data_IF_604844244008
#
_entry.id   IF_604844244008
#
_cell.length_a   1.000
_cell.length_b   1.000
_cell.length_c   1.000
_cell.angle_alpha   90.00
_cell.angle_beta   90.00
_cell.angle_gamma   90.00
#
_symmetry.space_group_name_H-M   'P 1'
#
loop_
_entity.id
_entity.type
_entity.pdbx_description
1 polymer ?
#
# COMPACT_ATOMS: atom_id res chain seq x y z
N UNK A 1 3.28 3.16 -15.20
CA UNK A 1 2.05 2.22 -13.86
C UNK A 1 0.90 1.76 -15.05
N UNK A 2 -0.02 2.66 -15.71
CA UNK A 2 -0.88 2.22 -17.00
C UNK A 2 -0.61 0.71 -18.07
N UNK A 3 0.60 0.81 -18.43
CA UNK A 3 1.54 -0.64 -18.77
C UNK A 3 0.77 -1.93 -18.44
N UNK A 4 1.72 -1.49 -17.35
CA UNK A 4 1.70 -3.09 -15.79
C UNK A 4 0.90 -3.17 -15.65
N UNK A 5 -0.51 -2.24 -14.93
CA UNK A 5 -2.38 -2.66 -15.36
C UNK A 5 -3.08 -3.25 -16.02
N UNK A 6 -2.45 -2.95 -17.44
CA UNK A 6 -3.42 -3.27 -18.08
C UNK A 6 -3.16 -4.91 -18.98
N UNK A 7 -1.89 -5.14 -18.45
CA UNK A 7 -1.53 -6.71 -18.50
C UNK A 7 -2.02 -7.66 -17.96
N UNK A 8 -2.32 -7.12 -16.44
CA UNK A 8 -3.50 -7.80 -15.47
C UNK A 8 -5.02 -7.67 -15.82
N UNK A 9 -5.18 -6.98 -16.81
CA UNK A 9 -6.65 -6.55 -17.42
C UNK A 9 -6.94 -5.14 -16.88
N UNK A 10 -7.88 -4.68 -17.83
CA UNK A 10 -7.96 -3.38 -18.08
C UNK A 10 -9.08 -2.80 -17.08
N UNK A 11 -9.75 -3.84 -16.15
CA UNK A 11 -10.41 -3.36 -14.67
C UNK A 11 -9.39 -2.80 -13.75
N UNK A 12 -8.25 -3.54 -14.05
CA UNK A 12 -6.92 -2.69 -13.01
C UNK A 12 -6.94 -1.13 -13.15
N UNK A 13 -7.07 -0.63 -14.08
CA UNK A 13 -7.15 0.92 -14.98
C UNK A 13 -8.15 1.74 -13.62
N UNK A 14 -8.97 0.93 -13.42
CA UNK A 14 -9.89 1.41 -12.70
C UNK A 14 -9.45 2.07 -11.05
N UNK A 15 -8.12 2.01 -10.66
CA UNK A 15 -7.50 2.60 -9.74
C UNK A 15 -7.23 4.02 -10.10
N UNK A 16 -7.61 4.21 -10.83
CA UNK A 16 -7.10 5.42 -11.64
C UNK A 16 -8.33 6.69 -10.83
N UNK A 17 -9.41 6.26 -10.78
CA UNK A 17 -10.60 6.57 -10.16
C UNK A 17 -10.21 6.92 -8.64
N UNK A 18 -9.41 5.95 -7.77
CA UNK A 18 -9.50 5.77 -6.62
C UNK A 18 -8.59 7.51 -5.74
N UNK A 19 -9.73 8.24 -4.52
CA UNK A 19 -9.33 9.00 -4.57
C UNK A 19 -7.72 9.16 -4.02
N UNK A 20 -6.98 7.95 -2.83
CA UNK A 20 -5.58 8.33 -3.30
C UNK A 20 -4.69 8.27 -3.69
N UNK A 21 -5.15 8.19 -5.58
CA UNK A 21 -4.73 8.11 -6.74
C UNK A 21 -4.40 9.81 -6.73
N UNK A 22 -5.80 10.57 -6.77
CA UNK A 22 -5.95 12.00 -6.93
C UNK A 22 -5.01 12.80 -5.78
N UNK A 23 -4.88 12.01 -4.72
CA UNK A 23 -4.48 13.03 -3.69
C UNK A 23 -2.37 12.97 -3.60
N UNK A 24 -2.52 11.65 -4.11
CA UNK A 24 -0.74 11.66 -4.79
C UNK A 24 -0.31 12.62 -5.50
N UNK A 25 -1.04 12.80 -6.56
CA UNK A 25 -1.10 13.17 -7.76
C UNK A 25 -0.80 14.84 -7.41
N UNK A 26 -1.69 15.40 -6.80
CA UNK A 26 -1.59 17.03 -6.20
C UNK A 26 -0.71 17.27 -5.41
N UNK A 27 -0.49 16.33 -4.18
CA UNK A 27 0.58 16.02 -3.67
C UNK A 27 2.34 15.98 -4.25
N UNK A 28 1.94 15.77 -5.74
CA UNK A 28 2.96 15.04 -5.94
C UNK A 28 4.26 14.08 -5.64
N UNK A 29 3.69 12.93 -5.34
CA UNK A 29 3.97 11.74 -4.19
C UNK A 29 4.57 10.92 -4.94
N UNK A 30 5.77 9.79 -4.55
CA UNK A 30 6.06 9.17 -5.17
C UNK A 30 5.41 7.45 -4.94
N UNK A 31 4.11 7.71 -4.28
CA UNK A 31 3.41 6.31 -4.27
C UNK A 31 2.71 5.79 -5.21
N UNK A 32 2.67 6.62 -6.65
CA UNK A 32 2.24 5.76 -7.82
C UNK A 32 3.39 5.25 -8.09
N UNK A 33 4.54 5.33 -8.10
CA UNK A 33 5.45 5.04 -8.73
C UNK A 33 6.21 3.79 -7.60
N UNK A 34 6.13 3.41 -6.15
CA UNK A 34 6.09 2.55 -5.30
C UNK A 34 5.00 1.38 -5.99
N UNK A 35 3.62 2.00 -6.27
CA UNK A 35 2.67 0.45 -6.88
C UNK A 35 3.34 0.11 -8.14
N UNK A 36 3.51 0.81 -8.64
CA UNK A 36 4.44 0.30 -10.47
C UNK A 36 5.36 -0.53 -10.07
N UNK A 37 6.13 -0.97 -8.91
CA UNK A 37 7.38 -1.58 -8.59
C UNK A 37 6.26 -2.80 -8.74
N UNK A 38 5.55 -3.04 -8.09
CA UNK A 38 4.37 -4.62 -8.06
C UNK A 38 4.28 -4.98 -9.61
N UNK A 39 4.46 -4.24 -10.04
CA UNK A 39 4.54 -5.01 -12.06
C UNK A 39 6.35 -4.83 -12.86
N UNK A 40 6.81 -4.02 -12.24
CA UNK A 40 7.91 -3.78 -13.24
C UNK A 40 9.00 -3.92 -11.84
N UNK A 41 9.98 -5.41 -12.44
CA UNK A 41 10.87 -6.05 -11.21
C UNK A 41 11.91 -4.82 -10.61
N UNK A 42 12.32 -4.28 -12.20
CA UNK A 42 13.62 -3.10 -12.21
C UNK A 42 13.21 -1.95 -11.07
N UNK A 43 11.96 -1.42 -10.86
CA UNK A 43 11.13 -0.32 -10.34
C UNK A 43 11.51 -0.47 -9.28
N UNK A 44 11.32 -1.52 -8.55
CA UNK A 44 11.88 -2.05 -7.07
C UNK A 44 12.50 -1.25 -6.16
N UNK A 45 13.82 -0.64 -6.84
CA UNK A 45 14.51 0.30 -5.85
C UNK A 45 13.49 1.56 -5.54
N UNK A 46 12.53 1.69 -6.09
CA UNK A 46 11.76 2.99 -5.90
C UNK A 46 11.12 2.91 -4.50
N UNK A 47 10.73 1.64 -4.01
CA UNK A 47 10.33 1.61 -2.81
C UNK A 47 11.20 2.03 -1.62
N UNK A 48 12.55 2.07 -1.78
CA UNK A 48 13.22 2.63 -0.87
C UNK A 48 13.18 4.07 -0.76
N UNK A 49 12.67 4.76 -1.71
CA UNK A 49 12.16 6.08 -1.62
C UNK A 49 10.96 6.49 -0.10
N UNK A 50 10.25 5.19 0.22
CA UNK A 50 9.66 5.83 1.29
C UNK A 50 9.67 4.04 1.71
N UNK A 51 10.29 4.07 3.08
CA UNK A 51 10.39 2.33 3.09
C UNK A 51 9.45 1.90 3.62
N UNK A 52 8.82 2.75 4.31
CA UNK A 52 7.29 2.31 5.27
C UNK A 52 6.04 2.13 3.98
N UNK A 53 6.11 2.27 3.03
CA UNK A 53 5.22 2.15 2.05
C UNK A 53 5.77 1.23 1.10
N UNK A 54 6.93 1.29 0.67
CA UNK A 54 7.82 0.58 -0.26
C UNK A 54 8.14 -0.74 0.43
N UNK A 55 8.45 -1.50 1.94
CA UNK A 55 8.03 -2.24 2.50
C UNK A 55 7.29 -3.77 2.53
N UNK A 56 5.84 -3.54 2.66
CA UNK A 56 4.46 -4.20 2.15
C UNK A 56 5.17 -4.22 0.67
N UNK A 57 4.91 -3.53 -0.06
CA UNK A 57 5.03 -4.12 -1.60
C UNK A 57 6.38 -4.97 -2.22
N UNK A 58 7.42 -5.07 -1.81
CA UNK A 58 8.57 -5.44 -1.87
C UNK A 58 8.22 -6.76 -1.22
N UNK A 59 8.16 -6.84 0.18
CA UNK A 59 7.91 -8.17 0.78
C UNK A 59 6.62 -9.05 0.38
N UNK A 60 5.72 -8.43 -0.79
CA UNK A 60 4.28 -9.07 -0.84
C UNK A 60 4.83 -9.50 -2.74
N UNK A 61 5.62 -8.58 -3.29
CA UNK A 61 5.85 -8.77 -4.67
C UNK A 61 7.33 -9.25 -4.97
N UNK A 62 7.86 -10.11 -4.29
CA UNK A 62 10.04 -9.77 -4.04
C UNK A 62 10.13 -10.76 -5.68
N UNK A 63 11.02 -10.06 -6.74
CA UNK A 63 11.95 -10.33 -7.75
C UNK A 63 12.83 -10.78 -7.64
N UNK A 64 14.03 -11.63 -8.17
CA UNK A 64 15.44 -11.59 -7.81
C UNK A 64 15.83 -10.29 -8.14
N UNK A 65 15.66 -10.22 -9.32
CA UNK A 65 15.94 -9.03 -10.31
C UNK A 65 15.91 -7.34 -9.30
N UNK A 66 14.60 -7.43 -8.86
CA UNK A 66 14.19 -6.21 -7.90
C UNK A 66 14.97 -6.07 -6.77
N UNK A 67 15.40 -7.17 -5.87
CA UNK A 67 16.32 -7.30 -5.21
C UNK A 67 17.77 -7.12 -4.90
N UNK A 68 18.08 -7.57 -6.28
CA UNK A 68 19.60 -7.17 -6.88
C UNK A 68 19.48 -5.76 -6.73
N UNK A 69 18.97 -5.20 -7.61
CA UNK A 69 18.71 -3.68 -8.05
C UNK A 69 18.64 -2.95 -6.36
N UNK A 70 17.69 -3.00 -5.87
CA UNK A 70 17.97 -2.58 -4.35
C UNK A 70 19.23 -2.81 -4.01
N UNK A 71 19.93 -3.90 -3.36
CA UNK A 71 20.94 -4.41 -2.95
C UNK A 71 22.39 -3.60 -3.85
N UNK A 72 22.33 -3.31 -4.78
CA UNK A 72 23.11 -1.89 -5.59
C UNK A 72 23.37 -0.73 -5.47
N UNK A 73 21.81 -0.37 -5.09
CA UNK A 73 21.05 1.01 -5.29
C UNK A 73 21.98 1.27 -3.57
N UNK A 74 21.43 -0.02 -2.94
CA UNK A 74 22.18 0.67 -1.31
C UNK A 74 23.46 0.52 -1.01
N UNK A 75 24.15 -0.10 -1.61
CA UNK A 75 25.31 -0.10 -1.55
C UNK A 75 26.30 1.04 -2.42
N UNK A 76 25.92 1.05 -3.33
CA UNK A 76 26.14 2.42 -3.98
C UNK A 76 25.67 3.92 -3.04
N UNK A 77 24.65 4.12 -2.50
CA UNK A 77 24.73 5.01 -1.48
C UNK A 77 25.43 5.07 -0.32
N UNK A 78 25.79 3.96 0.21
CA UNK A 78 26.53 3.73 1.30
C UNK A 78 27.63 4.24 1.29
N UNK A 79 28.35 4.11 -0.07
CA UNK A 79 30.07 4.46 -0.47
C UNK A 79 29.51 6.03 -0.90
N UNK A 80 28.90 6.40 -1.22
CA UNK A 80 28.43 7.93 -2.01
C UNK A 80 28.54 8.64 -0.33
N UNK A 81 27.67 8.08 0.57
CA UNK A 81 26.95 8.70 2.14
C UNK A 81 27.06 7.70 2.98
N UNK A 82 28.35 7.38 3.59
CA UNK A 82 28.15 6.16 4.83
C UNK A 82 27.14 6.43 6.32
N UNK A 83 26.99 7.40 6.10
CA UNK A 83 25.93 8.34 7.32
C UNK A 83 24.85 8.21 7.09
N UNK A 84 24.16 8.17 5.71
CA UNK A 84 22.91 8.39 5.49
C UNK A 84 21.70 7.43 5.99
N UNK A 85 22.05 6.70 6.56
CA UNK A 85 21.16 5.86 7.58
C UNK A 85 21.09 6.07 8.84
N UNK A 86 21.99 7.11 9.58
CA UNK A 86 21.90 7.37 10.68
C UNK A 86 21.00 8.74 10.82
N UNK A 87 21.42 9.74 9.94
CA UNK A 87 20.73 11.08 9.45
C UNK A 87 19.57 10.34 9.53
N UNK A 88 19.01 9.59 8.47
CA UNK A 88 17.69 9.28 8.29
C UNK A 88 16.93 9.01 9.54
N UNK A 89 17.50 8.18 10.02
CA UNK A 89 16.67 7.41 11.61
C UNK A 89 16.43 8.80 12.57
N UNK A 90 17.54 9.35 12.77
CA UNK A 90 17.59 10.85 13.64
C UNK A 90 16.24 11.54 13.21
N UNK A 91 15.89 11.98 12.41
CA UNK A 91 15.03 12.94 11.72
C UNK A 91 13.78 11.54 11.89
N UNK A 92 13.73 10.61 12.45
CA UNK A 92 11.95 9.75 12.25
C UNK A 92 10.77 10.60 13.36
N UNK A 93 11.67 10.99 14.66
CA UNK A 93 11.06 11.56 15.51
C UNK A 93 10.01 13.10 14.85
N UNK A 94 10.69 13.73 13.85
CA UNK A 94 10.18 15.24 13.36
C UNK A 94 8.81 14.76 12.26
N UNK A 95 8.88 13.54 12.10
CA UNK A 95 7.77 13.44 11.16
C UNK A 95 5.98 13.33 11.94
N UNK A 96 5.10 13.81 11.89
CA UNK A 96 3.85 13.61 12.07
C UNK A 96 3.42 12.13 11.44
N UNK A 97 2.92 11.48 12.31
CA UNK A 97 2.44 9.92 11.58
C UNK A 97 1.67 8.97 12.39
N UNK A 98 0.79 8.21 11.88
CA UNK A 98 -0.02 7.58 12.59
C UNK A 98 0.50 5.59 12.24
N UNK A 99 -0.32 4.57 13.33
CA UNK A 99 -0.34 3.55 12.55
C UNK A 99 -1.54 2.56 12.53
N UNK A 100 -1.87 2.64 10.90
CA UNK A 100 -3.28 2.36 11.06
C UNK A 100 -3.77 1.28 12.19
N UNK A 101 -2.94 0.34 12.36
CA UNK A 101 -3.34 -0.92 13.75
C UNK A 101 -3.76 -0.36 14.61
N UNK A 102 -3.21 0.75 14.95
CA UNK A 102 -3.45 1.28 16.59
C UNK A 102 -4.80 2.40 16.92
N UNK A 103 -5.23 2.56 15.68
CA UNK A 103 -6.38 3.24 15.62
C UNK A 103 -7.63 2.71 15.62
N UNK A 104 -8.55 2.80 16.22
CA UNK A 104 -9.42 2.61 16.79
C UNK A 104 -10.42 3.40 15.07
N UNK A 105 -10.79 2.30 14.55
CA UNK A 105 -11.19 0.49 14.36
C UNK A 105 -10.03 -0.08 14.13
N UNK A 106 -8.66 0.25 14.23
CA UNK A 106 -7.90 -0.46 13.00
C UNK A 106 -7.56 -1.61 13.61
N UNK A 107 -7.40 -2.19 15.37
CA UNK A 107 -6.78 -3.01 15.33
C UNK A 107 -8.12 -4.45 15.08
N UNK A 108 -9.05 -3.83 14.44
CA UNK A 108 -9.97 -5.19 13.60
C UNK A 108 -9.35 -5.22 12.13
N UNK A 109 -8.34 -4.44 11.87
CA UNK A 109 -7.37 -5.29 10.39
C UNK A 109 -6.64 -6.34 11.08
N UNK A 110 -6.35 -6.81 12.15
CA UNK A 110 -5.60 -8.06 12.52
C UNK A 110 -6.54 -9.23 12.13
N UNK A 111 -7.90 -9.16 11.76
CA UNK A 111 -8.45 -10.12 11.04
C UNK A 111 -8.39 -10.66 10.00
N UNK A 112 -7.05 -10.10 9.08
CA UNK A 112 -6.54 -10.45 7.93
C UNK A 112 -5.43 -11.41 8.04
N UNK A 113 -5.07 -11.90 9.71
CA UNK A 113 -4.22 -12.89 9.77
C UNK A 113 -5.27 -13.99 9.61
N UNK A 114 -6.47 -14.73 9.81
CA UNK A 114 -7.23 -15.34 9.44
C UNK A 114 -6.32 -15.97 8.14
N UNK A 115 -6.61 -14.93 7.31
CA UNK A 115 -5.71 -15.34 5.58
C UNK A 115 -4.02 -15.02 5.70
N UNK A 116 -3.62 -15.23 6.30
CA UNK A 116 -2.23 -14.91 6.88
C UNK A 116 -1.50 -15.59 5.41
N UNK A 117 -1.70 -16.66 4.78
CA UNK A 117 -1.11 -16.90 3.45
C UNK A 117 -1.58 -16.61 2.19
N UNK A 118 -2.26 -15.77 2.31
CA UNK A 118 -3.08 -14.94 1.09
C UNK A 118 -2.09 -13.52 1.19
N UNK A 119 -1.39 -13.32 0.10
CA UNK A 119 -0.42 -12.36 -0.21
C UNK A 119 -1.33 -11.10 -0.15
N UNK A 120 -2.18 -11.37 -0.52
CA UNK A 120 -3.50 -9.98 -0.45
C UNK A 120 -3.66 -9.59 1.05
N UNK A 121 -3.75 -10.63 1.88
CA UNK A 121 -4.13 -9.81 3.50
C UNK A 121 -2.48 -9.29 4.27
N UNK A 122 -1.58 -10.52 3.35
CA UNK A 122 -0.14 -10.02 3.98
C UNK A 122 0.14 -8.59 3.47
N UNK A 123 0.07 -8.16 2.31
CA UNK A 123 -0.06 -6.91 1.65
C UNK A 123 -0.80 -5.52 2.89
N UNK A 124 -1.95 -6.13 3.01
CA UNK A 124 -2.90 -5.39 4.41
C UNK A 124 -2.57 -5.27 5.27
N UNK A 125 -1.97 -6.34 6.06
CA UNK A 125 -1.39 -6.40 7.17
C UNK A 125 0.09 -5.40 7.62
N UNK A 126 1.05 -5.67 6.53
CA UNK A 126 2.20 -5.15 6.47
C UNK A 126 1.74 -3.75 6.10
N UNK A 127 0.96 -3.11 5.66
CA UNK A 127 0.39 -1.94 5.11
C UNK A 127 0.30 -1.04 6.49
N UNK A 128 -0.94 -1.82 7.70
CA UNK A 128 -1.56 -1.36 7.89
C UNK A 128 -0.41 -1.38 9.35
N UNK A 129 0.25 -2.11 9.91
CA UNK A 129 1.99 -2.13 10.61
C UNK A 129 3.20 -0.95 10.49
N UNK A 130 2.77 -0.12 9.30
CA UNK A 130 3.62 0.95 8.83
C UNK A 130 2.88 2.17 9.28
N UNK A 131 4.16 2.94 9.69
CA UNK A 131 3.48 4.76 9.79
C UNK A 131 3.37 5.26 8.85
N UNK A 132 2.02 5.91 8.65
CA UNK A 132 1.46 6.69 7.69
C UNK A 132 1.08 8.15 8.27
N UNK A 133 1.42 8.87 7.20
CA UNK A 133 0.90 9.89 7.47
C UNK A 133 0.14 10.58 6.32
N UNK A 134 -0.46 10.52 5.10
CA UNK A 134 -1.78 10.84 4.57
C UNK A 134 -2.65 10.73 3.86
N UNK A 135 -3.72 10.06 2.87
CA UNK A 135 -4.57 9.20 2.29
C UNK A 135 -3.82 9.04 1.33
N UNK A 136 -3.10 9.62 0.41
CA UNK A 136 -2.29 9.10 -0.65
C UNK A 136 -1.34 7.59 -0.21
N UNK A 137 -0.87 7.58 1.40
CA UNK A 137 -0.07 6.40 1.18
C UNK A 137 -0.66 5.21 1.57
N UNK A 138 -2.36 5.11 1.36
CA UNK A 138 -2.96 4.16 1.17
C UNK A 138 -2.89 3.58 -0.23
N UNK A 139 -2.60 4.39 -1.39
CA UNK A 139 -2.95 3.75 -2.50
C UNK A 139 -1.94 2.62 -3.27
N UNK A 140 -1.15 1.91 -2.18
CA UNK A 140 -0.46 0.69 -2.55
C UNK A 140 -2.01 -0.44 -2.13
N UNK A 141 -2.67 0.08 -1.50
CA UNK A 141 -3.68 -1.02 -0.94
C UNK A 141 -5.09 -1.71 -2.34
N UNK A 142 -4.56 -0.58 -3.22
CA UNK A 142 -5.20 -1.45 -4.45
C UNK A 142 -4.50 -1.95 -5.54
N UNK A 143 -3.10 -2.62 -4.90
CA UNK A 143 -2.91 -3.89 -5.45
C UNK A 143 -3.48 -5.16 -5.18
N UNK A 144 -4.84 -5.08 -3.90
CA UNK A 144 -5.73 -5.85 -3.81
C UNK A 144 -6.83 -6.01 -4.32
N UNK A 145 -7.55 -4.89 -4.59
CA UNK A 145 -8.75 -5.54 -5.70
C UNK A 145 -8.53 -6.47 -6.60
N UNK A 146 -9.44 -7.36 -6.94
CA UNK A 146 -9.28 -8.31 -8.52
C UNK A 146 -10.02 -8.15 -9.29
N UNK A 147 -10.95 -8.09 -8.99
CA UNK A 147 -12.63 -8.08 -9.39
C UNK A 147 -12.94 -6.57 -9.62
N UNK A 148 -13.60 -6.47 -11.14
CA UNK A 148 -14.41 -5.02 -11.48
C UNK A 148 -15.37 -4.51 -9.74
N UNK A 149 -15.74 -5.42 -9.25
CA UNK A 149 -16.87 -4.93 -8.45
C UNK A 149 -16.09 -4.85 -6.89
N UNK A 150 -15.22 -5.22 -6.79
CA UNK A 150 -14.04 -4.49 -5.83
C UNK A 150 -13.57 -3.90 -5.68
N UNK A 151 -13.27 -3.60 -7.12
CA UNK A 151 -12.03 -1.94 -7.57
C UNK A 151 -13.86 -1.15 -7.14
N UNK A 152 -14.89 -1.14 -7.63
CA UNK A 152 -16.23 -0.17 -7.84
C UNK A 152 -16.21 -0.13 -6.10
N UNK A 153 -16.09 -1.06 -5.28
CA UNK A 153 -16.94 -0.67 -3.93
C UNK A 153 -15.25 -0.12 -3.28
N UNK A 154 -14.70 -0.17 -3.32
CA UNK A 154 -13.28 0.09 -2.69
C UNK A 154 -12.84 2.11 -3.26
N UNK A 155 -12.97 2.00 -4.37
CA UNK A 155 -13.01 3.57 -5.32
C UNK A 155 -14.20 4.19 -4.25
N UNK A 156 -15.12 3.90 -4.52
CA UNK A 156 -16.64 3.94 -3.78
C UNK A 156 -16.30 4.73 -2.38
N UNK A 157 -16.51 3.70 -1.86
CA UNK A 157 -15.51 4.10 0.41
C UNK A 157 -14.00 4.85 0.14
N UNK A 158 -12.94 5.01 -0.73
CA UNK A 158 -12.19 6.24 -0.79
C UNK A 158 -12.49 7.33 -0.97
N UNK A 159 -13.75 7.41 -1.86
CA UNK A 159 -14.35 8.92 -1.98
C UNK A 159 -14.69 9.71 -0.46
N UNK A 160 -15.24 8.65 0.36
CA UNK A 160 -15.89 9.08 1.89
C UNK A 160 -14.97 9.48 2.12
N UNK A 161 -13.72 9.29 2.33
CA UNK A 161 -12.63 9.68 3.15
C UNK A 161 -12.14 11.53 2.66
N UNK A 162 -12.06 11.18 1.19
CA UNK A 162 -11.71 12.23 0.42
C UNK A 162 -13.39 13.11 0.52
N UNK A 163 -14.01 13.28 0.39
CA UNK A 163 -15.32 14.64 0.48
C UNK A 163 -15.44 14.63 2.67
N UNK A 164 -15.05 13.73 3.35
CA UNK A 164 -14.28 14.12 4.76
C UNK A 164 -13.43 15.47 4.22
N UNK A 165 -12.54 15.48 3.74
CA UNK A 165 -11.38 16.10 3.42
C UNK A 165 -11.21 17.24 2.75
N UNK A 166 -12.58 17.44 2.29
CA UNK A 166 -12.83 18.66 1.47
C UNK A 166 -13.65 19.44 2.23
N UNK A 167 -14.76 18.79 3.06
CA UNK A 167 -15.45 19.39 4.22
C UNK A 167 -14.86 20.27 5.45
N UNK A 168 -14.18 19.53 5.52
CA UNK A 168 -13.24 19.06 7.21
C UNK A 168 -11.95 19.34 6.77
N UNK A 169 -11.07 20.45 7.40
CA UNK A 169 -9.69 20.01 7.44
C UNK A 169 -9.79 19.76 9.19
N UNK A 170 -8.65 18.65 8.84
CA UNK A 170 -8.53 17.37 9.86
C UNK A 170 -7.40 18.38 10.93
N UNK A 171 -7.93 17.77 11.87
CA UNK A 171 -6.94 18.84 13.78
C UNK A 171 -6.04 17.71 13.60
N UNK A 172 -5.77 16.95 13.12
CA UNK A 172 -4.80 15.70 13.74
C UNK A 172 -4.28 14.69 12.86
N UNK A 173 -3.27 14.11 12.86
CA UNK A 173 -3.07 13.12 12.39
C UNK A 173 -3.64 11.38 12.85
N UNK A 174 -3.92 11.27 14.04
CA UNK A 174 -4.61 10.37 14.37
C UNK A 174 -6.57 10.68 13.52
N UNK A 175 -6.86 11.51 13.25
CA UNK A 175 -8.29 12.10 13.51
C UNK A 175 -8.36 11.48 12.12
N UNK A 176 -7.10 11.72 10.83
CA UNK A 176 -6.87 11.24 9.19
C UNK A 176 -6.51 10.13 9.68
N UNK A 177 -6.00 9.18 10.17
CA UNK A 177 -5.54 7.89 10.44
C UNK A 177 -7.03 6.93 10.57
N UNK A 178 -7.92 7.93 11.02
CA UNK A 178 -9.65 7.13 11.61
C UNK A 178 -10.47 7.13 10.14
N UNK A 179 -10.22 7.94 9.82
CA UNK A 179 -10.74 8.10 8.56
C UNK A 179 -9.96 7.52 7.11
N UNK A 180 -8.48 7.28 7.56
CA UNK A 180 -8.54 6.08 6.72
C UNK A 180 -8.49 4.60 6.89
N UNK A 181 -8.48 4.49 8.07
CA UNK A 181 -9.03 2.85 8.62
C UNK A 181 -10.38 2.92 7.92
N UNK A 182 -11.32 3.57 8.05
CA UNK A 182 -12.66 3.41 7.91
C UNK A 182 -12.91 3.34 6.99
N UNK A 183 -12.16 4.07 5.27
CA UNK A 183 -13.11 4.57 4.22
C UNK A 183 -11.76 3.56 3.42
N UNK A 184 -10.70 3.53 3.54
CA UNK A 184 -9.38 2.47 3.21
C UNK A 184 -9.29 1.31 3.08
N UNK A 185 -8.97 0.94 4.47
CA UNK A 185 -7.96 -0.15 5.33
C UNK A 185 -9.12 -1.16 5.49
N UNK A 186 -10.65 -0.84 5.88
CA UNK A 186 -11.79 -1.59 6.56
C UNK A 186 -12.57 -2.53 5.79
N UNK A 187 -12.72 -1.32 4.01
CA UNK A 187 -12.89 -2.10 2.49
C UNK A 187 -11.86 -2.96 2.45
N UNK A 188 -10.76 -3.02 2.65
CA UNK A 188 -9.88 -3.72 1.75
C UNK A 188 -9.90 -5.00 2.34
N UNK A 189 -9.93 -4.72 3.89
CA UNK A 189 -10.62 -6.23 4.98
C UNK A 189 -11.33 -6.98 4.58
N UNK A 190 -12.76 -6.22 4.49
CA UNK A 190 -13.97 -7.06 3.81
C UNK A 190 -13.37 -7.70 2.09
N UNK A 191 -12.43 -6.88 1.62
CA UNK A 191 -12.58 -7.93 0.19
C UNK A 191 -11.73 -8.90 0.46
N UNK A 192 -10.53 -8.97 1.12
CA UNK A 192 -9.81 -9.97 1.48
C UNK A 192 -10.46 -11.07 2.26
N UNK A 193 -11.58 -10.99 3.04
CA UNK A 193 -12.25 -11.75 3.85
C UNK A 193 -13.44 -12.44 3.35
N UNK A 194 -13.76 -11.81 2.57
CA UNK A 194 -14.85 -12.37 1.90
C UNK A 194 -14.96 -12.82 0.62
N UNK A 195 -13.64 -12.60 -0.22
CA UNK A 195 -13.52 -13.49 -1.26
C UNK A 195 -13.08 -15.34 -1.30
N UNK A 196 -13.93 -15.63 -1.49
CA UNK A 196 -13.65 -17.25 -1.62
C UNK A 196 -12.36 -17.73 -1.25
N UNK A 197 -12.13 -18.69 -0.47
CA UNK A 197 -10.23 -19.34 -0.66
C UNK A 197 -10.18 -19.78 -2.11
N UNK A 198 -9.21 -19.25 -2.76
CA UNK A 198 -8.46 -19.94 -3.76
C UNK A 198 -9.15 -21.52 -4.17
N UNK A 199 -9.65 -22.63 -3.94
CA UNK A 199 -9.61 -23.91 -4.50
C UNK A 199 -7.92 -24.37 -4.40
N UNK A 200 -7.21 -24.66 -3.53
CA UNK A 200 -6.18 -25.22 -4.30
C UNK A 200 -6.60 -26.11 -5.07
N UNK A 201 -5.84 -26.41 -6.23
CA UNK A 201 -4.89 -26.61 -7.29
C UNK A 201 -5.12 -28.60 -6.69
N UNK A 202 -6.36 -29.52 -6.83
CA UNK A 202 -5.91 -30.57 -6.42
C UNK A 202 -4.70 -31.20 -7.33
N UNK A 203 -4.01 -31.32 -6.61
CA UNK A 203 -2.59 -32.22 -6.95
C UNK A 203 -3.29 -33.53 -7.83
N UNK A 204 -3.55 -33.38 -9.09
CA UNK A 204 -3.62 -34.48 -9.27
C UNK A 204 -2.61 -35.71 -9.38
N UNK A 205 -2.39 -36.94 -8.38
CA UNK A 205 -1.71 -38.19 -8.77
C UNK A 205 -1.77 -38.06 -9.54
N UNK A 206 -0.83 -38.26 -10.34
CA UNK A 206 -0.41 -39.08 -11.69
C UNK A 206 0.90 -39.66 -11.29
#
# INVERSE_FOLDING_TARGET
>A
MALGLSRHGYRRLLVFLAYPYWAGIIEAQWTPLIMASAFFPLLLPATLAKPQLGLPVALTTPTWRGVLACTVLITLSLLVMPRWPWLWAGHFYLYNRFVPLLIVPGPLLALALLRYRDRDALLLLLAALMPQRWFYDTFILWLIPKTRREFIWTIFFSWGAGLYRWYHAPHSYVEVGRWMVLFMYLPMLAVVLLRKAAEKPSIATA
#
